data_IF_082533637209
#
_entry.id   IF_082533637209
#
_cell.length_a   1.000
_cell.length_b   1.000
_cell.length_c   1.000
_cell.angle_alpha   90.00
_cell.angle_beta   90.00
_cell.angle_gamma   90.00
#
_symmetry.space_group_name_H-M   'P 1'
#
loop_
_entity.id
_entity.type
_entity.pdbx_description
1 polymer ?
#
# COMPACT_ATOMS: atom_id res chain seq x y z
N UNK A 1 17.53 18.31 17.93
CA UNK A 1 17.00 16.90 17.75
C UNK A 1 15.89 15.99 18.09
N UNK A 2 15.53 16.28 19.17
CA UNK A 2 14.10 15.68 19.89
C UNK A 2 12.95 16.52 19.31
N UNK A 3 13.44 18.13 19.55
CA UNK A 3 11.73 18.86 18.59
C UNK A 3 12.06 18.39 17.30
N UNK A 4 12.87 18.07 16.35
CA UNK A 4 13.05 17.77 14.86
C UNK A 4 11.92 16.46 14.84
N UNK A 5 12.51 15.70 16.17
CA UNK A 5 11.82 14.21 15.85
C UNK A 5 10.08 14.32 15.82
N UNK A 6 10.18 15.25 17.18
CA UNK A 6 8.39 15.72 17.38
C UNK A 6 7.41 16.58 16.22
N UNK A 7 8.61 17.17 15.18
CA UNK A 7 7.44 17.82 13.93
C UNK A 7 7.78 16.75 13.01
N UNK A 8 8.41 15.98 12.55
CA UNK A 8 8.89 14.85 11.71
C UNK A 8 7.65 14.08 12.05
N UNK A 9 7.56 13.22 13.38
CA UNK A 9 6.75 12.85 13.71
C UNK A 9 5.03 13.12 13.22
N UNK A 10 4.79 14.34 13.39
CA UNK A 10 3.62 15.51 13.77
C UNK A 10 3.16 15.15 12.02
N UNK A 11 4.14 15.68 11.05
CA UNK A 11 3.85 16.08 9.76
C UNK A 11 4.15 14.18 8.06
N UNK A 12 4.44 13.10 9.14
CA UNK A 12 4.57 11.87 8.87
C UNK A 12 3.21 11.63 8.79
N UNK A 13 2.68 11.75 10.36
CA UNK A 13 1.37 11.29 10.82
C UNK A 13 0.05 12.12 9.60
N UNK A 14 0.37 13.42 9.89
CA UNK A 14 -0.87 14.02 8.80
C UNK A 14 -0.85 13.80 7.01
N UNK A 15 0.54 13.41 6.50
CA UNK A 15 1.03 12.74 5.54
C UNK A 15 0.30 11.47 5.41
N UNK A 16 0.35 10.79 5.99
CA UNK A 16 -0.07 9.30 6.21
C UNK A 16 -1.63 9.45 6.36
N UNK A 17 -2.53 10.05 7.07
CA UNK A 17 -4.01 10.89 6.93
C UNK A 17 -4.40 10.61 5.76
N UNK A 18 -3.54 11.87 5.23
CA UNK A 18 -4.25 12.48 3.46
C UNK A 18 -3.84 11.48 2.81
N UNK A 19 -2.85 10.77 2.19
CA UNK A 19 -2.61 9.45 1.56
C UNK A 19 -3.74 8.31 1.66
N UNK A 20 -3.75 8.19 2.96
CA UNK A 20 -5.03 7.28 3.08
C UNK A 20 -6.62 7.19 2.60
N UNK A 21 -6.47 8.78 3.03
CA UNK A 21 -7.79 9.04 2.70
C UNK A 21 -8.17 9.34 0.75
N UNK A 22 -7.31 9.59 0.43
CA UNK A 22 -6.92 9.57 -1.13
C UNK A 22 -7.15 8.16 -1.76
N UNK A 23 -6.67 7.45 -1.10
CA UNK A 23 -7.00 5.58 -1.31
C UNK A 23 -7.99 5.18 -1.21
N UNK A 24 -8.68 5.64 -0.12
CA UNK A 24 -10.18 5.43 0.32
C UNK A 24 -11.57 6.27 -0.37
N UNK A 25 -11.26 7.63 -0.80
CA UNK A 25 -11.93 8.15 -2.21
C UNK A 25 -11.59 7.49 -3.36
N UNK A 26 -10.67 6.89 -4.17
CA UNK A 26 -10.18 6.45 -5.15
C UNK A 26 -11.33 5.11 -5.10
N UNK A 27 -11.23 4.40 -3.83
CA UNK A 27 -11.92 2.99 -4.11
C UNK A 27 -13.67 2.99 -3.74
N UNK A 28 -14.06 3.92 -3.52
CA UNK A 28 -15.62 4.45 -3.46
C UNK A 28 -16.68 3.84 -4.57
N UNK A 29 -15.92 3.54 -5.44
CA UNK A 29 -16.17 2.63 -6.98
C UNK A 29 -16.10 0.96 -6.47
N UNK A 30 -15.50 0.31 -5.73
CA UNK A 30 -14.93 -0.20 -6.01
C UNK A 30 -15.44 -1.23 -4.69
N UNK A 31 -15.94 -2.49 -4.73
CA UNK A 31 -15.84 -3.65 -3.44
C UNK A 31 -15.18 -4.19 -2.35
N UNK A 32 -13.98 -3.35 -2.35
CA UNK A 32 -13.00 -3.73 -1.09
C UNK A 32 -12.48 -2.81 -0.56
N UNK A 33 -12.48 -2.68 0.95
CA UNK A 33 -12.00 -1.55 2.09
C UNK A 33 -10.56 -0.91 1.72
N UNK A 34 -10.02 -0.38 2.38
CA UNK A 34 -8.82 -0.37 2.46
C UNK A 34 -8.04 -1.08 3.34
N UNK A 35 -8.21 -1.52 3.99
CA UNK A 35 -7.16 -2.40 4.89
C UNK A 35 -7.18 -4.02 3.51
N UNK A 36 -7.97 -4.09 2.91
CA UNK A 36 -8.25 -5.33 1.95
C UNK A 36 -7.29 -4.66 0.72
N UNK A 37 -7.64 -3.46 0.39
CA UNK A 37 -6.79 -2.57 -0.41
C UNK A 37 -5.39 -2.96 -0.34
N UNK A 38 -4.60 -2.43 1.15
CA UNK A 38 -3.40 -2.77 1.15
C UNK A 38 -2.73 -4.02 1.26
N UNK A 39 -3.35 -4.58 1.25
CA UNK A 39 -3.24 -6.51 1.29
C UNK A 39 -2.47 -6.59 -0.32
N UNK A 40 -3.81 -6.26 -1.10
CA UNK A 40 -3.56 -6.25 -2.67
C UNK A 40 -2.52 -5.38 -3.32
N UNK A 41 -2.05 -4.67 -2.59
CA UNK A 41 -1.18 -3.80 -3.16
C UNK A 41 0.35 -4.29 -2.92
N UNK A 42 0.01 -5.28 -1.54
CA UNK A 42 1.66 -5.81 -0.90
C UNK A 42 1.71 -6.73 -1.91
N UNK A 43 1.13 -7.64 -2.40
CA UNK A 43 0.83 -8.54 -3.50
C UNK A 43 1.04 -8.55 -4.52
N UNK A 44 0.81 -7.02 -5.14
CA UNK A 44 1.26 -6.57 -6.05
C UNK A 44 2.65 -5.95 -6.78
N UNK A 45 3.19 -5.19 -5.66
CA UNK A 45 4.54 -4.80 -5.69
C UNK A 45 5.57 -6.13 -5.58
N UNK A 46 4.82 -7.49 -4.84
CA UNK A 46 5.59 -8.50 -4.41
C UNK A 46 6.48 -8.67 -3.48
N UNK A 47 6.22 -7.44 -2.46
CA UNK A 47 6.48 -6.86 -0.71
C UNK A 47 5.69 -8.39 -0.01
N UNK A 48 4.98 -8.90 -0.29
CA UNK A 48 4.47 -10.24 0.33
C UNK A 48 4.05 -11.16 -0.95
N UNK A 49 4.06 -12.69 -1.12
CA UNK A 49 3.92 -13.46 -1.67
C UNK A 49 3.41 -14.96 -0.79
N UNK A 50 3.02 -14.60 0.25
CA UNK A 50 2.10 -15.50 1.09
C UNK A 50 1.61 -14.54 2.87
N UNK A 51 0.51 -15.72 3.53
CA UNK A 51 -0.19 -14.82 4.14
C UNK A 51 0.96 -14.82 5.66
N UNK A 52 2.20 -15.60 5.56
CA UNK A 52 2.67 -15.55 6.67
C UNK A 52 3.56 -13.86 6.30
N UNK A 53 4.19 -13.37 5.34
CA UNK A 53 4.75 -12.20 4.47
C UNK A 53 3.58 -10.89 4.71
N UNK A 54 2.15 -11.15 4.95
CA UNK A 54 1.42 -10.15 5.32
C UNK A 54 1.08 -9.92 6.60
N UNK A 55 0.71 -11.09 7.30
CA UNK A 55 1.04 -10.99 8.65
C UNK A 55 1.71 -10.47 9.17
N UNK A 56 3.55 -10.45 8.96
CA UNK A 56 4.69 -9.51 8.96
C UNK A 56 4.55 -8.40 8.95
N UNK A 57 4.06 -7.61 7.55
CA UNK A 57 4.11 -6.50 6.89
C UNK A 57 3.04 -6.10 7.66
N UNK A 58 1.79 -6.28 7.96
CA UNK A 58 0.38 -5.32 8.48
C UNK A 58 0.74 -5.43 9.64
N UNK A 59 0.88 -6.28 10.84
CA UNK A 59 0.96 -6.65 12.45
C UNK A 59 -0.41 -7.10 12.55
N UNK A 60 -1.36 -7.57 11.85
CA UNK A 60 -2.90 -8.18 11.76
C UNK A 60 -2.77 -9.26 12.11
N UNK A 61 -3.50 -9.95 12.91
CA UNK A 61 -3.51 -11.64 13.00
C UNK A 61 -4.00 -12.12 11.57
N UNK A 62 -3.43 -13.74 11.51
CA UNK A 62 -3.23 -14.48 10.51
C UNK A 62 -4.44 -14.72 10.34
N UNK A 63 -5.48 -15.25 11.23
CA UNK A 63 -7.32 -14.94 10.48
C UNK A 63 -7.73 -13.86 9.76
N UNK A 64 -7.00 -12.84 10.31
CA UNK A 64 -7.69 -11.61 9.71
C UNK A 64 -7.31 -11.39 8.34
N UNK A 65 -5.96 -11.72 8.33
CA UNK A 65 -5.20 -11.32 6.95
C UNK A 65 -5.90 -12.81 6.03
N UNK A 66 -6.15 -14.16 6.17
CA UNK A 66 -6.64 -14.73 5.59
C UNK A 66 -7.94 -14.80 5.30
N UNK A 67 -9.04 -14.31 5.99
CA UNK A 67 -10.18 -13.52 5.45
C UNK A 67 -10.42 -12.74 4.31
N UNK A 68 -9.28 -11.68 4.48
CA UNK A 68 -8.95 -10.36 3.56
C UNK A 68 -8.45 -10.91 2.25
N UNK A 69 -7.25 -12.08 2.51
CA UNK A 69 -7.11 -12.98 1.22
C UNK A 69 -8.36 -13.55 0.65
N UNK A 70 -9.03 -14.31 1.20
CA UNK A 70 -9.91 -15.33 0.63
C UNK A 70 -11.48 -14.18 -0.12
N UNK A 71 -11.70 -12.81 0.53
CA UNK A 71 -12.35 -11.86 -0.29
C UNK A 71 -11.95 -11.27 -1.43
N UNK A 72 -10.46 -11.54 -1.60
CA UNK A 72 -9.58 -10.96 -2.59
C UNK A 72 -9.94 -11.89 -3.77
N UNK A 73 -9.74 -13.09 -2.75
CA UNK A 73 -9.90 -14.29 -4.13
C UNK A 73 -11.27 -14.35 -5.00
N UNK A 74 -12.34 -14.66 -3.87
CA UNK A 74 -13.97 -14.40 -4.19
C UNK A 74 -14.02 -13.03 -5.28
N UNK A 75 -13.41 -12.01 -5.35
CA UNK A 75 -13.53 -11.23 -6.13
C UNK A 75 -12.78 -10.93 -7.33
N UNK A 76 -11.71 -12.37 -7.37
CA UNK A 76 -10.69 -12.73 -8.89
C UNK A 76 -9.47 -11.46 -8.89
N UNK A 77 -9.38 -11.10 -7.58
CA UNK A 77 -8.16 -9.83 -7.74
C UNK A 77 -6.80 -10.29 -7.56
N UNK A 78 -6.91 -11.75 -6.32
CA UNK A 78 -5.55 -12.58 -5.92
C UNK A 78 -5.87 -14.06 -6.20
N UNK A 79 -5.13 -15.00 -6.72
CA UNK A 79 -5.15 -16.16 -6.76
C UNK A 79 -4.05 -17.16 -5.74
N UNK A 80 -4.46 -17.84 -5.45
CA UNK A 80 -3.43 -18.96 -3.65
C UNK A 80 -2.80 -19.97 -5.69
N UNK A 81 -1.95 -20.29 -5.37
CA UNK A 81 -1.40 -21.29 -6.10
C UNK A 81 -0.31 -21.94 -4.91
N UNK A 82 -1.09 -23.70 -5.23
CA UNK A 82 -0.15 -24.20 -4.39
C UNK A 82 1.47 -23.92 -5.12
N UNK A 83 2.52 -24.38 -3.87
CA UNK A 83 3.93 -24.12 -4.49
C UNK A 83 3.93 -25.49 -4.81
N UNK A 84 5.12 -26.07 -6.22
CA UNK A 84 4.84 -27.63 -6.81
C UNK A 84 5.86 -28.37 -6.17
N UNK A 85 6.90 -27.32 -5.44
CA UNK A 85 8.06 -28.45 -4.37
C UNK A 85 7.76 -28.17 -2.93
N UNK A 86 6.75 -27.36 -2.88
CA UNK A 86 6.27 -27.45 -1.35
C UNK A 86 4.71 -27.55 -1.50
N UNK A 87 3.94 -28.20 -1.08
CA UNK A 87 2.60 -28.48 -1.33
C UNK A 87 1.68 -27.80 -0.15
N UNK A 88 2.27 -27.52 1.10
CA UNK A 88 2.28 -26.31 2.21
C UNK A 88 2.32 -25.16 1.69
N UNK A 89 3.20 -24.77 1.23
CA UNK A 89 3.26 -23.03 0.88
C UNK A 89 2.27 -22.92 -0.25
N UNK A 90 1.56 -22.16 -0.06
CA UNK A 90 0.44 -21.44 -1.03
C UNK A 90 1.10 -19.94 -1.26
N UNK A 91 1.34 -19.57 -2.58
CA UNK A 91 1.60 -18.59 -3.18
C UNK A 91 0.38 -17.94 -3.49
N UNK A 92 0.70 -16.33 -3.13
CA UNK A 92 -0.84 -15.39 -3.77
C UNK A 92 0.05 -14.44 -4.82
N UNK A 93 -0.79 -14.56 -5.63
CA UNK A 93 -0.40 -14.01 -6.95
C UNK A 93 -1.63 -12.87 -7.39
N UNK A 94 -1.12 -11.67 -7.70
CA UNK A 94 -2.17 -10.78 -8.31
C UNK A 94 -2.56 -10.72 -9.42
N UNK A 95 -4.21 -10.64 -10.10
CA UNK A 95 -4.90 -11.35 -11.05
C UNK A 95 -4.61 -9.62 -12.43
N UNK A 96 -5.24 -9.69 -13.41
CA UNK A 96 -5.12 -8.65 -14.18
C UNK A 96 -5.94 -7.61 -13.37
N UNK A 97 -7.23 -8.12 -13.21
CA UNK A 97 -8.27 -7.43 -12.65
C UNK A 97 -8.09 -6.69 -11.10
N UNK A 98 -7.02 -7.33 -10.09
CA UNK A 98 -6.00 -6.60 -9.21
C UNK A 98 -4.92 -6.02 -9.62
N UNK A 99 -4.31 -6.30 -10.89
CA UNK A 99 -3.52 -4.84 -11.45
C UNK A 99 -4.29 -3.99 -11.34
N UNK A 100 -5.31 -3.69 -12.35
CA UNK A 100 -6.06 -2.71 -12.77
C UNK A 100 -6.65 -1.84 -11.29
N UNK A 101 -7.37 -2.28 -10.72
CA UNK A 101 -7.78 -1.57 -9.43
C UNK A 101 -6.43 -0.87 -8.62
N UNK A 102 -5.05 -1.43 -8.25
CA UNK A 102 -3.80 -1.39 -8.25
C UNK A 102 -3.54 0.00 -8.67
N UNK A 103 -3.21 0.06 -10.01
CA UNK A 103 -2.98 1.03 -11.46
C UNK A 103 -4.07 1.81 -10.70
N UNK A 104 -5.34 2.11 -10.83
CA UNK A 104 -6.23 3.19 -10.58
C UNK A 104 -6.39 3.68 -9.38
N UNK A 105 -5.50 3.65 -8.25
CA UNK A 105 -5.94 3.96 -7.10
C UNK A 105 -4.59 5.00 -7.41
N UNK A 106 -3.47 3.70 -7.69
CA UNK A 106 -2.21 4.93 -7.76
C UNK A 106 -2.61 6.04 -8.62
N UNK A 107 -2.84 6.07 -9.44
CA UNK A 107 -3.31 6.77 -10.86
C UNK A 107 -4.02 8.41 -9.85
N UNK A 108 -4.91 7.95 -9.40
CA UNK A 108 -5.55 8.94 -8.74
C UNK A 108 -4.36 9.93 -7.56
N UNK A 109 -4.05 8.93 -6.64
CA UNK A 109 -3.20 9.54 -5.77
C UNK A 109 -1.90 10.44 -6.45
N UNK A 110 -1.19 10.05 -7.75
CA UNK A 110 -0.44 10.61 -8.20
C UNK A 110 -1.04 12.00 -8.34
N UNK A 111 -2.02 12.16 -9.26
CA UNK A 111 -2.90 13.27 -9.72
C UNK A 111 -3.31 14.30 -8.39
N UNK A 112 -3.80 13.36 -7.38
CA UNK A 112 -4.03 14.20 -6.22
C UNK A 112 -2.37 15.11 -5.63
N UNK A 113 -1.43 14.20 -5.66
CA UNK A 113 0.18 14.73 -4.90
C UNK A 113 0.10 16.10 -6.29
N UNK A 114 0.06 15.66 -7.31
CA UNK A 114 0.90 16.62 -8.69
C UNK A 114 -0.34 18.19 -8.09
N UNK A 115 -1.65 18.07 -7.61
CA UNK A 115 -2.29 19.22 -7.00
C UNK A 115 -1.67 19.57 -6.06
N UNK A 116 -1.37 19.25 -5.21
CA UNK A 116 -0.75 19.47 -3.78
C UNK A 116 0.52 20.27 -4.22
N UNK A 117 1.78 19.33 -4.87
CA UNK A 117 2.72 20.39 -5.24
C UNK A 117 2.70 21.36 -6.48
N UNK A 118 1.55 21.67 -7.23
CA UNK A 118 1.46 22.80 -7.86
C UNK A 118 1.31 24.01 -7.13
N UNK A 119 1.21 23.98 -5.81
CA UNK A 119 0.81 24.95 -4.48
C UNK A 119 2.33 24.81 -3.98
N UNK A 120 3.34 24.09 -4.31
CA UNK A 120 4.07 24.39 -3.56
C UNK A 120 5.34 25.54 -4.06
N UNK A 121 6.46 25.56 -3.48
CA UNK A 121 7.19 26.96 -4.30
C UNK A 121 8.18 26.02 -4.89
N UNK A 122 8.61 27.04 -6.19
CA UNK A 122 9.53 26.64 -7.27
C UNK A 122 10.34 25.35 -6.50
N UNK A 123 10.43 24.04 -6.73
CA UNK A 123 11.83 23.22 -6.95
C UNK A 123 11.87 22.50 -5.05
N UNK A 124 10.77 22.99 -4.77
CA UNK A 124 10.15 22.09 -3.13
C UNK A 124 9.94 20.53 -3.15
N UNK A 125 9.39 20.51 -4.15
CA UNK A 125 8.84 18.79 -4.32
C UNK A 125 10.38 18.22 -4.99
N UNK A 126 11.37 18.57 -5.73
CA UNK A 126 12.38 17.89 -6.39
C UNK A 126 13.12 17.69 -4.68
N UNK A 127 12.51 18.97 -3.64
CA UNK A 127 14.16 18.86 -2.23
C UNK A 127 13.27 17.64 -1.33
N UNK A 128 11.70 17.68 -2.03
CA UNK A 128 10.93 16.91 -0.48
C UNK A 128 11.36 15.90 -0.99
N UNK A 129 11.16 14.91 -2.17
CA UNK A 129 11.21 14.02 -2.57
C UNK A 129 12.92 13.39 -2.48
N UNK A 130 14.35 14.25 -2.39
CA UNK A 130 14.97 13.89 -1.94
C UNK A 130 15.42 13.50 -0.33
N UNK A 131 14.70 14.45 0.41
CA UNK A 131 14.87 14.44 1.89
C UNK A 131 13.71 12.93 2.39
N UNK A 132 12.95 12.81 1.75
CA UNK A 132 11.95 11.43 1.89
C UNK A 132 12.45 9.90 1.82
N UNK A 133 13.41 10.13 0.39
CA UNK A 133 13.95 9.09 -0.23
C UNK A 133 14.98 8.66 0.78
N UNK A 134 16.18 9.74 1.12
CA UNK A 134 16.94 9.52 2.33
C UNK A 134 16.24 8.94 3.60
N UNK A 135 14.97 9.87 4.07
CA UNK A 135 14.32 9.32 5.14
C UNK A 135 13.67 7.80 5.02
N UNK A 136 13.47 7.71 4.23
CA UNK A 136 13.14 5.98 3.79
C UNK A 136 14.09 4.81 3.65
N UNK A 137 15.40 5.33 3.11
CA UNK A 137 16.06 4.59 3.09
C UNK A 137 16.85 4.39 4.33
N UNK A 138 16.64 5.31 5.31
CA UNK A 138 17.13 5.75 6.55
C UNK A 138 16.41 4.48 8.10
N UNK A 139 15.22 3.66 7.12
CA UNK A 139 14.01 3.43 8.00
C UNK A 139 14.29 1.68 7.66
N UNK A 140 15.60 1.87 6.91
CA UNK A 140 15.96 0.28 6.19
C UNK A 140 16.58 -0.40 7.53
#
# INVERSE_FOLDING_TARGET
MRETAVELESLLRSISYWIKKKGRDALSSVKITLPQFQVLQLVYFGEAVNVKDLTHLTGLAASTVSEMVDRLVELAYVTKTQNVLDKRQVVLKCTKQGSSIIRKVIRQRIQSVQEVTKNMKPGSANSLVAMLTEFVESCK
#
